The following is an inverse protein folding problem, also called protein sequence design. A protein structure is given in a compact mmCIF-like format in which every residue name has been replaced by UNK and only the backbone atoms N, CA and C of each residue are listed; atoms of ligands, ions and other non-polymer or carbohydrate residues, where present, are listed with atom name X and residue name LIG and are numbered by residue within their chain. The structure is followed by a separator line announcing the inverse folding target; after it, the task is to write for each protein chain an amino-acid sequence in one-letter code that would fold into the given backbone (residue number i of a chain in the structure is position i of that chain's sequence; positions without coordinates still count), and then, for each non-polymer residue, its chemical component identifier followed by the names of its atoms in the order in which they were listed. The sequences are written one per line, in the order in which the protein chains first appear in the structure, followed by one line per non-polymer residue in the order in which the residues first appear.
data_IF_136965934518
#
_entry.id   IF_136965934518
#
_cell.length_a   1.000
_cell.length_b   1.000
_cell.length_c   1.000
_cell.angle_alpha   90.00
_cell.angle_beta   90.00
_cell.angle_gamma   90.00
#
_symmetry.space_group_name_H-M   'P 1'
#
loop_
_entity.id
_entity.type
_entity.pdbx_description
1 polymer ?
#
# COMPACT_ATOMS: atom_id res chain seq x y z
N UNK A 1 -10.00 15.06 -4.58
CA UNK A 1 -8.48 15.10 -3.98
C UNK A 1 -8.68 13.96 -3.87
N UNK A 2 -7.57 13.03 -4.12
CA UNK A 2 -7.16 11.61 -2.96
C UNK A 2 -6.51 12.24 -1.72
N UNK A 3 -6.83 12.02 -0.99
CA UNK A 3 -6.29 12.01 0.40
C UNK A 3 -4.73 11.21 0.37
N UNK A 4 -3.48 12.00 0.89
CA UNK A 4 -2.60 11.38 0.89
C UNK A 4 -2.20 11.13 2.00
N UNK A 5 -2.37 9.60 1.95
CA UNK A 5 -1.68 8.25 3.23
C UNK A 5 -0.46 8.80 3.96
N UNK A 6 0.02 9.69 4.66
CA UNK A 6 1.36 9.65 4.61
C UNK A 6 2.20 8.51 5.19
N UNK A 7 2.02 7.22 5.11
CA UNK A 7 2.51 5.72 4.86
C UNK A 7 2.86 6.16 3.46
N UNK A 8 2.42 6.33 2.49
CA UNK A 8 2.33 6.50 1.24
C UNK A 8 4.14 7.11 0.76
N UNK A 9 4.35 7.48 1.66
CA UNK A 9 5.81 8.19 1.64
C UNK A 9 6.89 7.10 1.63
N UNK A 10 7.82 6.81 1.41
CA UNK A 10 9.19 5.99 1.63
C UNK A 10 10.16 6.50 1.79
N UNK A 11 11.00 6.57 2.38
CA UNK A 11 12.25 6.81 3.22
C UNK A 11 13.69 6.56 1.89
N UNK A 12 13.71 5.32 1.19
CA UNK A 12 14.54 4.74 0.13
C UNK A 12 14.24 5.22 -1.24
N UNK A 13 13.22 5.67 -1.44
CA UNK A 13 13.05 5.84 -2.77
C UNK A 13 12.09 7.09 -2.87
N UNK A 14 12.76 8.27 -4.10
CA UNK A 14 12.21 9.86 -4.59
C UNK A 14 10.64 9.46 -4.28
N UNK A 15 10.05 10.71 -3.98
CA UNK A 15 8.76 10.55 -3.48
C UNK A 15 8.05 11.21 -4.45
N UNK A 16 7.90 11.01 -5.75
CA UNK A 16 7.30 11.78 -6.63
C UNK A 16 5.53 11.57 -6.78
N UNK A 17 5.04 12.55 -6.93
CA UNK A 17 3.57 12.66 -6.74
C UNK A 17 2.76 11.65 -6.98
N UNK A 18 2.98 11.25 -8.30
CA UNK A 18 2.40 10.16 -8.76
C UNK A 18 2.17 8.53 -8.15
N UNK A 19 3.68 8.28 -7.41
CA UNK A 19 3.93 7.45 -6.93
C UNK A 19 3.70 7.40 -5.58
N UNK A 20 3.49 8.65 -4.96
CA UNK A 20 2.86 8.82 -3.81
C UNK A 20 1.16 8.21 -3.97
N UNK A 21 0.67 9.00 -4.76
CA UNK A 21 -1.07 8.71 -4.74
C UNK A 21 -1.25 7.74 -5.13
N UNK A 22 -0.65 6.83 -5.89
CA UNK A 22 -0.53 4.96 -6.28
C UNK A 22 -0.37 4.53 -4.70
N UNK A 23 0.87 4.71 -4.24
CA UNK A 23 0.53 4.04 -2.85
C UNK A 23 -0.36 4.17 -1.84
N UNK A 24 -1.10 5.78 -1.53
CA UNK A 24 -2.09 5.94 -0.90
C UNK A 24 -3.26 5.22 -1.81
N UNK A 25 -3.50 4.96 -2.47
CA UNK A 25 -4.73 4.31 -2.68
C UNK A 25 -4.93 2.79 -2.63
N UNK A 26 -3.60 2.02 -2.85
CA UNK A 26 -3.33 0.93 -2.32
C UNK A 26 -3.70 0.57 -0.99
N UNK A 27 -2.85 1.62 -0.08
CA UNK A 27 -2.56 1.60 1.63
C UNK A 27 -4.44 1.72 1.71
N UNK A 28 -5.34 2.55 1.30
CA UNK A 28 -6.39 2.56 1.26
C UNK A 28 -7.37 0.95 1.27
N UNK A 29 -6.91 0.14 0.06
CA UNK A 29 -7.70 -0.72 -0.69
C UNK A 29 -7.27 -1.48 0.44
N UNK A 30 -6.35 -2.22 0.83
CA UNK A 30 -5.62 -2.93 1.59
C UNK A 30 -5.76 -2.86 2.99
N UNK A 31 -6.25 -1.96 3.92
CA UNK A 31 -6.78 -1.31 5.16
C UNK A 31 -7.72 -2.17 5.52
N UNK A 32 -8.83 -2.10 4.62
CA UNK A 32 -10.12 -3.09 4.69
C UNK A 32 -9.69 -4.50 4.74
N UNK A 33 -9.39 -4.96 3.83
CA UNK A 33 -9.45 -6.19 3.97
C UNK A 33 -7.82 -6.45 2.87
N UNK A 34 -7.20 -7.64 3.12
CA UNK A 34 -5.73 -8.39 2.24
C UNK A 34 -6.09 -8.72 0.68
N UNK A 35 -5.91 -8.22 -0.30
CA UNK A 35 -6.27 -8.16 -1.36
C UNK A 35 -4.85 -9.01 -2.29
N UNK A 36 -5.04 -9.30 -3.29
CA UNK A 36 -3.89 -9.97 -4.51
C UNK A 36 -3.77 -8.65 -5.35
N UNK A 37 -2.38 -8.91 -5.70
CA UNK A 37 -1.79 -8.24 -6.82
C UNK A 37 -3.01 -7.57 -8.09
N UNK A 38 -3.62 -8.60 -8.45
CA UNK A 38 -4.65 -8.40 -9.46
C UNK A 38 -5.83 -7.62 -8.91
N UNK A 39 -6.35 -8.03 -7.90
CA UNK A 39 -7.36 -7.31 -7.77
C UNK A 39 -7.26 -5.37 -7.38
N UNK A 40 -5.70 -5.40 -6.57
CA UNK A 40 -5.49 -4.25 -6.49
C UNK A 40 -5.04 -3.18 -7.86
N UNK A 41 -4.20 -4.17 -9.29
CA UNK A 41 -3.84 -3.78 -10.31
C UNK A 41 -5.14 -3.33 -10.76
N UNK A 42 -6.64 -4.07 -10.86
CA UNK A 42 -7.77 -3.63 -10.81
C UNK A 42 -8.50 -2.67 -11.00
N UNK A 43 -8.47 -2.55 -9.44
CA UNK A 43 -9.20 -1.09 -8.88
C UNK A 43 -8.52 0.51 -8.57
N UNK A 44 -7.29 -0.07 -8.85
CA UNK A 44 -5.78 1.36 -9.29
C UNK A 44 -5.91 1.49 -10.70
N UNK A 45 -6.37 0.86 -11.61
CA UNK A 45 -6.26 0.98 -13.08
C UNK A 45 -4.53 0.56 -13.64
N UNK A 46 -3.80 -0.04 -13.34
CA UNK A 46 -2.72 0.09 -13.32
C UNK A 46 -2.17 -1.35 -13.35
N UNK A 47 -1.44 -1.64 -14.21
CA UNK A 47 -0.55 -3.09 -14.74
C UNK A 47 -0.03 -3.70 -13.19
N UNK A 48 -0.27 -4.78 -13.35
CA UNK A 48 0.06 -5.89 -12.26
C UNK A 48 1.75 -5.68 -11.83
N UNK A 49 2.42 -5.52 -12.88
CA UNK A 49 4.13 -5.12 -12.62
C UNK A 49 4.82 -4.08 -11.57
N UNK A 50 3.53 -2.73 -11.83
CA UNK A 50 3.70 -1.81 -11.32
C UNK A 50 3.10 -1.44 -10.16
N UNK A 51 1.88 -2.05 -9.77
CA UNK A 51 1.59 -2.84 -8.23
C UNK A 51 2.40 -3.44 -7.58
N UNK A 52 3.25 -4.03 -8.04
CA UNK A 52 3.88 -5.04 -7.63
C UNK A 52 4.93 -4.42 -6.72
N UNK A 53 5.85 -3.37 -7.94
CA UNK A 53 7.02 -2.60 -8.03
C UNK A 53 6.71 -1.60 -6.49
N UNK A 54 5.61 -0.82 -6.31
CA UNK A 54 4.76 -0.43 -5.20
C UNK A 54 5.03 -1.09 -4.00
N UNK A 55 4.22 -2.10 -3.91
CA UNK A 55 4.24 -2.95 -2.88
C UNK A 55 5.65 -3.57 -2.52
N UNK A 56 6.45 -3.93 -2.65
CA UNK A 56 7.46 -4.49 -2.46
C UNK A 56 8.52 -3.36 -2.15
N UNK A 57 8.43 -1.96 -2.45
CA UNK A 57 9.22 -1.20 -1.95
C UNK A 57 8.43 -0.51 -0.67
N UNK A 58 7.15 -0.64 -0.36
CA UNK A 58 6.48 -0.20 0.63
C UNK A 58 7.08 -1.67 1.57
N UNK A 59 6.87 -2.96 1.15
CA UNK A 59 7.34 -3.85 2.07
C UNK A 59 8.71 -3.86 2.59
N UNK A 60 9.69 -3.35 2.18
CA UNK A 60 11.31 -3.25 2.05
C UNK A 60 11.30 -1.91 3.04
N UNK A 61 9.78 -1.40 3.53
CA UNK A 61 9.62 0.11 4.28
C UNK A 61 8.96 -0.93 5.65
N UNK A 62 8.67 -1.70 5.66
CA UNK A 62 7.82 -2.20 6.86
C UNK A 62 6.44 -2.15 6.37
N UNK A 63 6.04 -1.21 6.11
CA UNK A 63 4.32 -1.21 5.44
C UNK A 63 3.50 -1.28 5.53
N UNK A 64 3.77 -2.36 4.43
CA UNK A 64 3.02 -3.41 4.01
C UNK A 64 3.48 -5.07 4.52
N UNK A 65 2.41 -5.96 4.28
CA UNK A 65 3.37 -7.52 4.16
C UNK A 65 2.36 -8.38 3.20
N UNK A 66 3.26 -9.36 3.01
CA UNK A 66 2.65 -10.29 1.99
C UNK A 66 2.37 -11.48 2.84
N UNK A 67 1.51 -12.75 2.56
CA UNK A 67 1.58 -14.01 2.76
C UNK A 67 0.69 -15.03 1.76
N UNK A 68 0.94 -15.83 1.68
CA UNK A 68 0.40 -17.34 1.58
C UNK A 68 -1.38 -17.37 1.83
N UNK A 69 -1.99 -17.21 1.20
CA UNK A 69 -3.60 -17.67 1.30
C UNK A 69 -4.31 -18.83 0.39
N UNK A 70 -5.05 -19.74 0.70
CA UNK A 70 -5.34 -20.55 -0.29
C UNK A 70 -4.84 -20.96 -1.77
N UNK A 71 -3.42 -21.10 -1.58
CA UNK A 71 -2.71 -20.96 -3.58
C UNK A 71 -2.22 -19.36 -3.60
N UNK A 72 -2.66 -18.31 -3.16
CA UNK A 72 -2.58 -17.14 -4.02
C UNK A 72 -1.92 -16.07 -2.46
N UNK A 73 -0.94 -14.90 -3.54
CA UNK A 73 -0.39 -13.85 -2.50
C UNK A 73 -0.92 -13.26 -2.19
N UNK A 74 -1.44 -12.91 -0.78
CA UNK A 74 -2.59 -11.54 -0.62
C UNK A 74 -1.43 -10.14 0.05
N UNK A 75 -1.75 -9.47 0.06
CA UNK A 75 -1.13 -8.29 0.80
C UNK A 75 -2.25 -7.61 1.69
N UNK A 76 -1.35 -6.88 2.51
CA UNK A 76 -2.02 -5.90 4.07
C UNK A 76 -0.93 -4.86 4.55
N UNK A 77 -1.93 -3.91 5.51
CA UNK A 77 -1.23 -3.36 6.07
C UNK A 77 -0.14 -3.73 7.12
N UNK A 78 0.97 -3.77 7.86
CA UNK A 78 1.62 -4.48 9.05
C UNK A 78 1.07 -3.98 10.42
N UNK A 79 0.15 -3.29 10.14
CA UNK A 79 -0.37 -2.83 11.66
C UNK A 79 0.55 -1.52 12.69
N UNK A 80 1.68 -1.62 12.19
CA UNK A 80 2.87 -0.29 12.74
C UNK A 80 2.26 0.94 12.21
N UNK A 81 1.94 1.18 13.12
CA UNK A 81 1.54 3.02 13.21
C UNK A 81 -0.12 3.09 13.60
N UNK A 82 -0.94 2.15 14.06
CA UNK A 82 -2.43 2.41 13.62
C UNK A 82 -2.73 3.10 14.47
N UNK A 83 -2.33 4.56 14.86
CA UNK A 83 -2.60 5.54 15.48
C UNK A 83 -1.91 6.38 14.98
N UNK A 84 -3.44 7.38 14.07
CA UNK A 84 -3.23 8.68 13.30
C UNK A 84 -3.08 9.59 14.74
N UNK A 85 -1.82 10.77 14.08
CA UNK A 85 -1.95 11.64 15.27
C UNK A 85 -3.62 12.38 15.48
N UNK A 86 -4.27 12.13 15.22
CA UNK A 86 -5.29 12.69 15.06
C UNK A 86 -6.53 12.31 16.52
N UNK A 87 -6.05 10.84 17.12
CA UNK A 87 -5.94 10.60 17.82
C UNK A 87 -5.30 10.73 19.63
N UNK A 88 -5.09 11.87 19.55
CA UNK A 88 -3.55 12.41 20.88
C UNK A 88 -4.78 13.56 21.45
N UNK A 89 -5.54 14.73 20.90
CA UNK A 89 -6.06 15.44 21.43
C UNK A 89 -6.99 15.62 21.33
#
# INVERSE_FOLDING_TARGET
MVEVNPRAYLARIRNVKKGVNIRSRILELISSKPLTIKKIAERVGRSRSSIRRHLKNMEAEGIVRSQRYKGRTIWMTTGIGQKAIEEVY
#
